data_IF_824928176465
#
_entry.id   IF_824928176465
#
_cell.length_a   1.000
_cell.length_b   1.000
_cell.length_c   1.000
_cell.angle_alpha   90.00
_cell.angle_beta   90.00
_cell.angle_gamma   90.00
#
_symmetry.space_group_name_H-M   'P 1'
#
loop_
_entity.id
_entity.type
_entity.pdbx_description
1 polymer ?
#
# COMPACT_ATOMS: atom_id res chain seq x y z
N UNK A 1 -16.96 -20.33 7.54
CA UNK A 1 -16.03 -20.00 7.73
C UNK A 1 -14.90 -20.87 8.32
N UNK A 2 -15.26 -21.46 9.16
CA UNK A 2 -14.36 -22.65 10.13
C UNK A 2 -14.04 -23.91 8.99
N UNK A 3 -14.93 -24.35 8.56
CA UNK A 3 -14.53 -25.23 7.47
C UNK A 3 -13.74 -25.35 6.51
N UNK A 4 -14.06 -23.91 5.76
CA UNK A 4 -12.95 -23.21 4.64
C UNK A 4 -11.73 -22.87 5.28
N UNK A 5 -11.50 -22.28 6.20
CA UNK A 5 -10.07 -22.15 6.83
C UNK A 5 -9.48 -23.43 6.86
N UNK A 6 -10.10 -24.83 7.50
CA UNK A 6 -9.46 -25.84 7.63
C UNK A 6 -9.15 -26.30 6.34
N UNK A 7 -9.92 -26.22 5.69
CA UNK A 7 -9.59 -27.00 3.89
C UNK A 7 -8.12 -26.01 3.23
N UNK A 8 -7.53 -24.90 3.72
CA UNK A 8 -6.72 -24.16 2.95
C UNK A 8 -5.26 -23.89 3.84
N UNK A 9 -4.72 -24.47 3.75
CA UNK A 9 -3.46 -24.98 5.03
C UNK A 9 -2.84 -23.37 5.05
N UNK A 10 -2.86 -22.26 4.03
CA UNK A 10 -2.38 -21.13 4.25
C UNK A 10 -3.35 -20.18 5.28
N UNK A 11 -4.49 -20.44 4.89
CA UNK A 11 -5.50 -19.08 5.93
C UNK A 11 -5.74 -20.25 7.25
N UNK A 12 -5.85 -21.55 7.26
CA UNK A 12 -5.21 -21.97 8.50
C UNK A 12 -4.20 -21.33 9.67
N UNK A 13 -2.83 -21.32 8.84
CA UNK A 13 -1.40 -20.86 9.79
C UNK A 13 -2.00 -19.23 9.89
N UNK A 14 -2.42 -18.33 8.67
CA UNK A 14 -2.09 -16.96 9.09
C UNK A 14 -3.20 -16.94 10.39
N UNK A 15 -4.16 -17.21 10.36
CA UNK A 15 -5.64 -17.10 11.19
C UNK A 15 -4.95 -17.51 12.81
N UNK A 16 -3.84 -18.14 13.00
CA UNK A 16 -2.91 -17.79 14.19
C UNK A 16 -2.82 -16.79 14.50
N UNK A 17 -2.57 -15.70 13.79
CA UNK A 17 -2.38 -14.24 14.15
C UNK A 17 -3.92 -13.63 13.87
N UNK A 18 -3.59 -12.73 15.33
CA UNK A 18 -5.08 -12.38 15.51
C UNK A 18 -5.32 -11.43 14.42
N UNK A 19 -4.78 -10.69 14.01
CA UNK A 19 -5.06 -9.31 12.65
C UNK A 19 -5.36 -10.18 11.37
N UNK A 20 -4.63 -10.98 11.37
CA UNK A 20 -4.54 -11.73 10.13
C UNK A 20 -6.07 -12.90 10.09
N UNK A 21 -6.74 -13.34 11.23
CA UNK A 21 -7.58 -13.73 11.72
C UNK A 21 -8.73 -13.02 11.42
N UNK A 22 -8.77 -11.66 11.93
CA UNK A 22 -10.25 -10.76 11.92
C UNK A 22 -10.06 -10.17 10.44
N UNK A 23 -8.82 -10.24 9.94
CA UNK A 23 -9.30 -9.76 8.21
C UNK A 23 -9.56 -10.91 7.19
N UNK A 24 -9.12 -12.37 7.12
CA UNK A 24 -9.88 -13.51 7.07
C UNK A 24 -11.07 -13.53 7.53
N UNK A 25 -11.65 -13.25 8.08
CA UNK A 25 -12.91 -13.49 9.11
C UNK A 25 -13.92 -12.24 8.38
N UNK A 26 -13.56 -10.98 8.36
CA UNK A 26 -13.98 -10.10 7.42
C UNK A 26 -14.29 -10.54 5.76
N UNK A 27 -13.47 -10.63 5.70
CA UNK A 27 -13.05 -10.73 4.39
C UNK A 27 -14.32 -12.43 3.71
N UNK A 28 -13.84 -13.42 4.77
CA UNK A 28 -14.65 -14.76 3.95
C UNK A 28 -16.18 -14.08 4.84
N UNK A 29 -16.52 -13.69 5.70
CA UNK A 29 -17.70 -13.87 6.20
C UNK A 29 -18.69 -12.68 4.99
N UNK A 30 -17.83 -11.63 4.36
CA UNK A 30 -18.85 -10.93 3.27
C UNK A 30 -18.92 -11.70 1.99
N UNK A 31 -18.04 -12.87 1.49
CA UNK A 31 -17.83 -13.34 0.14
C UNK A 31 -19.20 -13.89 0.74
N UNK A 32 -19.18 -15.17 1.80
CA UNK A 32 -20.32 -16.35 1.96
C UNK A 32 -21.56 -15.96 2.28
N UNK A 33 -21.49 -14.74 2.14
CA UNK A 33 -22.69 -13.95 2.94
C UNK A 33 -23.75 -13.71 1.11
N UNK A 34 -22.98 -13.14 0.38
CA UNK A 34 -23.30 -12.98 -0.79
C UNK A 34 -22.62 -13.47 -2.40
N UNK A 35 -21.94 -14.26 -2.17
CA UNK A 35 -21.87 -15.75 -3.04
C UNK A 35 -21.05 -16.36 -2.59
N UNK A 36 -21.88 -17.67 -1.90
CA UNK A 36 -21.21 -18.82 -1.57
C UNK A 36 -20.63 -20.16 -2.66
N UNK A 37 -21.17 -19.39 -3.53
CA UNK A 37 -19.95 -20.30 -5.18
C UNK A 37 -18.48 -19.55 -5.30
N UNK A 38 -18.65 -18.28 -4.73
CA UNK A 38 -17.35 -17.26 -5.08
C UNK A 38 -16.09 -18.00 -4.49
N UNK A 39 -15.21 -17.73 -5.66
CA UNK A 39 -13.76 -18.41 -5.00
C UNK A 39 -12.92 -17.82 -4.00
N UNK A 40 -12.68 -18.28 -2.91
CA UNK A 40 -12.08 -17.75 -1.49
C UNK A 40 -10.43 -17.78 -2.27
N UNK A 41 -10.32 -16.36 -1.56
CA UNK A 41 -8.55 -15.90 -1.93
C UNK A 41 -7.85 -17.02 -0.95
N UNK A 42 -6.76 -17.13 -1.72
CA UNK A 42 -5.43 -18.40 -1.83
C UNK A 42 -4.32 -18.22 -0.75
N UNK A 43 -4.51 -16.38 -1.48
CA UNK A 43 -3.19 -15.76 -0.85
C UNK A 43 -3.58 -14.82 0.07
N UNK A 44 -2.22 -14.67 0.68
CA UNK A 44 -2.16 -13.19 1.98
C UNK A 44 -2.40 -11.80 0.83
N UNK A 45 -1.81 -11.33 -0.35
CA UNK A 45 -2.39 -10.55 -0.95
C UNK A 45 -3.20 -10.78 -1.71
N UNK A 46 -4.21 -11.55 -1.98
CA UNK A 46 -5.51 -11.69 -2.62
C UNK A 46 -6.41 -10.97 -1.27
N UNK A 47 -6.32 -11.88 -0.13
CA UNK A 47 -6.86 -11.40 1.10
C UNK A 47 -6.82 -9.48 1.57
N UNK A 48 -5.92 -9.24 1.51
CA UNK A 48 -5.82 -7.93 1.37
C UNK A 48 -6.57 -6.97 0.53
N UNK A 49 -6.31 -7.61 -0.67
CA UNK A 49 -6.82 -6.56 -1.91
C UNK A 49 -9.09 -6.82 -1.34
N UNK A 50 -9.40 -8.03 -1.75
CA UNK A 50 -10.31 -8.26 -0.75
C UNK A 50 -10.59 -7.26 0.64
N UNK A 51 -10.06 -7.36 1.22
CA UNK A 51 -10.43 -6.30 2.49
C UNK A 51 -10.43 -4.99 2.01
N UNK A 52 -9.31 -4.54 1.10
CA UNK A 52 -9.28 -2.98 0.55
C UNK A 52 -10.83 -2.94 0.41
N UNK A 53 -11.49 -3.71 -1.09
CA UNK A 53 -12.32 -3.25 -1.36
C UNK A 53 -13.42 -3.40 -1.25
N UNK A 54 -13.69 -4.18 0.51
CA UNK A 54 -14.45 -4.13 1.66
C UNK A 54 -15.09 -2.85 2.18
N UNK A 55 -13.70 -2.56 2.72
CA UNK A 55 -13.54 -1.51 3.35
C UNK A 55 -14.01 -0.08 1.98
N UNK A 56 -13.84 -0.20 1.32
CA UNK A 56 -13.99 0.90 0.24
C UNK A 56 -15.64 0.78 -0.07
N UNK A 57 -16.50 0.01 0.07
CA UNK A 57 -17.59 -0.53 -0.34
C UNK A 57 -18.50 -0.33 0.91
N UNK A 58 -17.97 -0.52 2.39
CA UNK A 58 -18.48 0.04 3.51
C UNK A 58 -18.72 1.12 3.55
N UNK A 59 -17.79 2.36 3.42
CA UNK A 59 -17.12 3.41 3.06
C UNK A 59 -18.47 3.72 2.40
N UNK A 60 -18.72 3.47 1.28
CA UNK A 60 -19.67 4.14 0.26
C UNK A 60 -21.52 3.84 0.71
N UNK A 61 -21.40 2.97 1.59
CA UNK A 61 -23.05 2.72 1.90
C UNK A 61 -23.21 3.74 3.49
N UNK A 62 -22.51 4.18 3.55
CA UNK A 62 -22.40 4.95 4.62
C UNK A 62 -22.63 7.20 3.90
N UNK A 63 -22.13 7.14 2.71
CA UNK A 63 -22.46 8.25 2.57
C UNK A 63 -23.18 8.34 1.09
N UNK A 64 -24.32 9.60 1.40
CA UNK A 64 -25.62 9.67 0.08
C UNK A 64 -25.01 9.94 -0.87
N UNK A 65 -23.81 9.77 -1.60
CA UNK A 65 -23.30 10.31 -3.06
C UNK A 65 -24.97 9.37 -3.84
N UNK A 66 -25.05 9.86 -4.80
CA UNK A 66 -26.01 8.64 -5.53
C UNK A 66 -25.49 8.34 -6.74
N UNK A 67 -24.09 8.99 -7.15
CA UNK A 67 -23.65 8.33 -8.51
C UNK A 67 -22.47 7.70 -8.27
N UNK A 68 -21.93 6.43 -8.91
CA UNK A 68 -21.87 5.46 -8.64
C UNK A 68 -20.54 5.50 -9.10
N UNK A 69 -19.76 6.42 -10.34
CA UNK A 69 -18.86 6.99 -10.75
C UNK A 69 -18.09 7.92 -10.44
N UNK A 70 -18.79 8.79 -9.78
CA UNK A 70 -18.10 9.61 -8.98
C UNK A 70 -17.94 8.96 -7.49
N UNK A 71 -18.22 8.45 -7.14
CA UNK A 71 -18.22 7.81 -5.69
C UNK A 71 -16.84 6.73 -6.04
N UNK A 72 -16.69 5.77 -6.89
CA UNK A 72 -15.71 5.16 -7.29
C UNK A 72 -14.00 6.23 -7.41
N UNK A 73 -14.52 7.31 -8.32
CA UNK A 73 -13.34 8.12 -8.17
C UNK A 73 -13.13 8.63 -6.95
N UNK A 74 -13.64 9.38 -6.40
CA UNK A 74 -13.74 10.10 -4.65
C UNK A 74 -12.91 8.82 -4.38
N UNK A 75 -13.45 7.52 -4.22
CA UNK A 75 -13.24 6.42 -3.31
C UNK A 75 -11.49 5.90 -3.69
N UNK A 76 -11.15 5.98 -4.72
CA UNK A 76 -9.85 5.94 -5.55
C UNK A 76 -8.38 7.04 -5.14
N UNK A 77 -8.94 8.10 -5.20
CA UNK A 77 -8.47 9.42 -5.22
C UNK A 77 -7.70 9.05 -3.20
N UNK A 78 -8.96 9.05 -2.63
CA UNK A 78 -8.26 9.04 -0.98
C UNK A 78 -7.42 7.55 -0.84
N UNK A 79 -7.77 6.50 -1.22
CA UNK A 79 -7.36 4.94 -1.25
C UNK A 79 -5.65 5.33 -1.53
N UNK A 80 -5.01 6.30 -2.92
CA UNK A 80 -4.47 6.57 -3.78
C UNK A 80 -3.21 7.29 -2.45
N UNK A 81 -3.93 8.47 -2.09
CA UNK A 81 -3.41 9.67 -0.58
C UNK A 81 -2.77 8.35 0.25
N UNK A 82 -3.73 7.64 0.85
CA UNK A 82 -3.89 7.14 2.49
C UNK A 82 -2.41 6.10 1.69
N UNK A 83 -2.49 5.51 0.61
CA UNK A 83 -1.08 4.72 0.49
C UNK A 83 0.12 5.06 -0.11
N UNK A 84 0.04 6.40 -0.25
CA UNK A 84 1.04 7.48 -0.59
C UNK A 84 1.62 7.95 0.93
N UNK A 85 0.92 8.03 2.16
CA UNK A 85 1.41 8.31 3.63
C UNK A 85 1.49 7.31 3.82
N UNK A 86 1.36 5.78 3.78
CA UNK A 86 1.69 4.34 4.43
C UNK A 86 2.93 4.06 3.53
N UNK A 87 2.84 4.45 2.59
CA UNK A 87 4.75 4.41 1.61
C UNK A 87 5.49 5.50 2.40
N UNK A 88 5.27 6.66 2.85
CA UNK A 88 6.19 7.68 3.12
C UNK A 88 6.64 7.11 4.43
N UNK A 89 5.25 6.87 4.99
CA UNK A 89 5.60 6.89 7.08
C UNK A 89 6.38 5.02 6.93
N UNK A 90 6.01 4.16 5.99
CA UNK A 90 6.96 2.80 6.02
C UNK A 90 8.64 3.08 5.92
N UNK A 91 8.86 3.58 4.80
CA UNK A 91 10.27 4.28 4.66
C UNK A 91 11.29 4.94 4.95
N UNK A 92 10.43 5.99 6.20
CA UNK A 92 10.96 6.38 7.50
C UNK A 92 11.26 5.74 9.09
N UNK A 93 10.10 4.21 8.71
CA UNK A 93 10.25 3.80 9.60
C UNK A 93 9.40 4.40 11.06
N UNK A 94 7.80 5.03 10.84
CA UNK A 94 7.30 5.34 11.25
C UNK A 94 6.50 4.32 11.67
N UNK A 95 5.31 3.98 12.93
CA UNK A 95 4.13 3.28 12.75
C UNK A 95 3.22 4.33 12.84
N UNK A 96 3.78 5.38 13.30
CA UNK A 96 2.44 6.69 13.79
C UNK A 96 3.43 7.97 13.29
N UNK A 97 2.31 8.27 12.68
CA UNK A 97 2.42 10.07 12.50
C UNK A 97 1.47 11.07 12.43
N UNK A 98 1.28 12.37 12.09
CA UNK A 98 0.82 13.56 12.75
C UNK A 98 -0.07 14.08 11.66
N UNK A 99 -0.78 15.30 11.66
CA UNK A 99 -1.81 15.73 11.14
C UNK A 99 -0.97 16.65 9.76
N UNK A 100 0.10 16.43 10.04
CA UNK A 100 0.96 17.51 9.26
C UNK A 100 0.89 16.11 7.99
N UNK A 101 1.82 14.95 8.13
CA UNK A 101 1.31 13.99 7.29
C UNK A 101 0.80 13.72 6.03
N UNK A 102 -0.65 13.90 7.04
CA UNK A 102 -1.64 13.78 6.10
C UNK A 102 -2.15 15.06 5.47
N UNK A 103 -1.54 16.39 5.77
CA UNK A 103 -1.83 17.68 4.92
C UNK A 103 -1.21 17.35 4.10
N UNK A 104 0.21 17.29 4.07
CA UNK A 104 1.21 17.09 3.11
C UNK A 104 0.52 16.12 2.03
N UNK A 105 0.41 14.92 1.93
CA UNK A 105 0.02 13.97 1.20
C UNK A 105 -1.60 14.34 0.37
N UNK A 106 -2.57 15.72 1.02
CA UNK A 106 -4.06 16.33 0.66
C UNK A 106 -4.75 15.39 1.12
N UNK A 107 -4.87 15.09 2.05
CA UNK A 107 -5.71 14.58 2.98
C UNK A 107 -6.37 15.60 4.28
N UNK A 108 -7.76 15.75 3.68
CA UNK A 108 -8.51 16.94 4.52
C UNK A 108 -8.59 15.29 5.93
N UNK A 109 -8.14 16.08 7.13
CA UNK A 109 -8.08 15.13 8.59
C UNK A 109 -9.70 15.57 9.00
N UNK A 110 -10.34 16.28 8.84
CA UNK A 110 -11.73 16.55 8.80
C UNK A 110 -12.81 15.14 7.92
N UNK A 111 -12.00 14.87 7.15
CA UNK A 111 -12.64 13.89 5.88
C UNK A 111 -12.92 12.51 7.21
N UNK A 112 -14.18 12.17 7.15
CA UNK A 112 -14.16 11.02 7.91
C UNK A 112 -13.61 9.34 6.91
N UNK A 113 -13.00 9.51 5.84
CA UNK A 113 -12.44 8.84 5.27
C UNK A 113 -11.00 8.11 6.02
N UNK A 114 -9.91 9.20 6.49
CA UNK A 114 -9.33 8.64 8.35
C UNK A 114 -9.95 8.01 8.82
N UNK A 115 -11.29 8.04 9.40
CA UNK A 115 -11.74 7.46 10.26
C UNK A 115 -12.66 5.62 9.52
N UNK A 116 -11.92 5.88 8.51
CA UNK A 116 -12.11 3.96 7.97
C UNK A 116 -11.60 3.23 8.60
N UNK A 117 -11.96 1.88 8.15
CA UNK A 117 -11.61 0.84 8.95
C UNK A 117 -10.26 0.32 8.36
N UNK A 118 -8.97 0.82 8.12
CA UNK A 118 -8.18 1.49 7.41
C UNK A 118 -7.06 2.22 8.68
N UNK A 119 -7.65 3.27 8.90
CA UNK A 119 -6.44 4.37 9.41
C UNK A 119 -7.27 4.88 11.08
N UNK A 120 -6.44 5.14 11.63
CA UNK A 120 -7.17 5.30 13.30
C UNK A 120 -6.43 6.92 13.77
N UNK A 121 -7.53 7.60 14.34
CA UNK A 121 -6.91 8.44 15.32
C UNK A 121 -6.75 7.83 16.41
N UNK A 122 -5.70 8.30 17.09
CA UNK A 122 -4.95 8.14 18.16
C UNK A 122 -4.67 9.06 19.32
N UNK A 123 -5.48 9.17 20.35
CA UNK A 123 -5.23 10.04 21.12
C UNK A 123 -3.82 10.44 21.79
N UNK A 124 -2.55 10.86 21.69
CA UNK A 124 -1.70 11.08 22.91
C UNK A 124 -1.79 12.63 23.74
N UNK A 125 -1.58 12.11 24.68
CA UNK A 125 -1.73 13.41 26.03
C UNK A 125 -0.17 13.70 26.55
N UNK A 126 0.53 15.22 25.71
CA UNK A 126 1.73 15.19 25.68
C UNK A 126 1.77 16.15 26.79
N UNK A 127 0.55 16.82 27.52
CA UNK A 127 0.78 17.41 28.76
C UNK A 127 -1.09 17.56 29.17
N UNK A 128 -1.59 17.56 30.31
CA UNK A 128 -3.12 18.78 30.70
C UNK A 128 -3.52 19.32 30.28
N UNK A 129 -2.40 20.55 29.14
CA UNK A 129 -3.45 21.21 28.46
C UNK A 129 -3.53 21.18 26.93
N UNK A 130 -2.94 20.09 26.37
CA UNK A 130 -2.72 20.06 24.73
C UNK A 130 -2.76 18.25 24.27
N UNK A 131 -4.18 18.13 24.21
CA UNK A 131 -4.09 16.91 23.62
C UNK A 131 -3.28 16.78 22.02
N UNK A 132 -2.58 16.35 21.34
CA UNK A 132 -1.77 16.03 20.25
C UNK A 132 -2.48 14.50 19.62
N UNK A 133 -3.24 14.93 18.29
CA UNK A 133 -3.72 14.13 17.64
C UNK A 133 -2.81 13.28 16.64
N UNK A 134 -2.86 11.82 16.99
CA UNK A 134 -1.64 11.21 16.35
C UNK A 134 -2.33 9.90 15.35
N UNK A 135 -1.81 9.11 14.63
CA UNK A 135 -2.64 8.59 13.61
C UNK A 135 -1.89 7.54 13.38
N UNK A 136 -2.41 6.45 13.10
CA UNK A 136 -1.87 5.29 12.64
C UNK A 136 -2.80 4.29 12.15
N UNK A 137 -1.76 3.49 10.87
CA UNK A 137 -2.48 2.64 10.24
C UNK A 137 -3.54 1.40 11.56
N UNK A 138 -4.33 0.48 10.86
CA UNK A 138 -4.64 -0.04 11.92
C UNK A 138 -3.70 -1.28 12.84
N UNK A 139 -2.93 -1.77 11.89
CA UNK A 139 -2.07 -2.68 11.94
C UNK A 139 -0.77 -2.00 10.63
N UNK A 140 0.69 -2.31 11.16
CA UNK A 140 1.51 -2.31 10.50
C UNK A 140 1.74 -3.03 8.99
N UNK A 141 0.93 -4.10 9.22
CA UNK A 141 0.68 -4.86 7.98
C UNK A 141 -0.05 -4.28 6.79
N UNK A 142 -1.31 -3.50 7.62
CA UNK A 142 -2.33 -2.90 6.17
C UNK A 142 -1.18 -1.26 5.87
N UNK A 143 -0.44 -1.16 6.50
CA UNK A 143 0.72 -0.24 5.96
C UNK A 143 1.42 -0.36 5.15
N UNK A 144 2.25 -1.57 5.29
CA UNK A 144 3.07 -2.45 4.41
C UNK A 144 2.36 -2.81 3.05
N UNK A 145 0.87 -3.51 3.10
CA UNK A 145 0.40 -3.15 2.04
C UNK A 145 -0.09 -2.43 0.62
N UNK A 146 -0.67 -0.95 1.92
CA UNK A 146 -0.64 0.14 0.79
C UNK A 146 0.26 0.48 0.39
N UNK A 147 1.32 0.44 0.91
CA UNK A 147 2.81 1.09 0.77
C UNK A 147 3.11 0.31 -0.96
N UNK A 148 2.82 -1.60 -1.02
CA UNK A 148 3.48 -1.97 -1.70
C UNK A 148 2.26 -1.55 -2.82
N UNK A 149 1.15 -1.21 -2.52
CA UNK A 149 -0.15 -0.86 -3.80
C UNK A 149 0.77 0.70 -4.30
N UNK A 150 1.08 1.59 -3.69
CA UNK A 150 0.88 2.76 -3.97
C UNK A 150 2.45 2.91 -5.00
N UNK A 151 3.56 2.08 -4.57
CA UNK A 151 4.58 1.73 -5.33
C UNK A 151 4.28 1.41 -6.73
N UNK A 152 3.64 0.09 -6.95
CA UNK A 152 2.95 -0.32 -8.03
C UNK A 152 1.77 0.65 -8.74
N UNK A 153 1.31 1.06 -8.05
CA UNK A 153 0.02 2.36 -8.84
C UNK A 153 1.21 3.12 -9.34
N UNK A 154 2.16 3.88 -8.80
CA UNK A 154 3.27 5.51 -9.38
C UNK A 154 3.84 4.71 -10.64
N UNK A 155 3.77 3.33 -10.28
CA UNK A 155 4.74 2.70 -11.63
C UNK A 155 3.68 2.80 -13.14
N UNK A 156 2.64 2.23 -12.67
CA UNK A 156 1.96 2.16 -13.51
C UNK A 156 1.18 3.93 -14.29
N UNK A 157 0.99 4.31 -13.53
CA UNK A 157 0.38 5.82 -13.49
C UNK A 157 1.73 7.32 -14.05
N UNK A 158 2.55 6.44 -14.41
CA UNK A 158 3.73 7.44 -14.61
C UNK A 158 3.86 8.92 -14.09
N UNK A 159 3.44 8.70 -12.42
CA UNK A 159 3.40 9.96 -11.58
C UNK A 159 5.28 9.48 -10.88
N UNK A 160 5.77 9.83 -11.56
CA UNK A 160 7.50 9.54 -11.84
C UNK A 160 8.33 10.28 -10.57
N UNK A 161 7.66 11.75 -10.71
CA UNK A 161 8.59 12.90 -10.45
C UNK A 161 8.50 12.83 -9.27
N UNK A 162 7.27 12.32 -8.55
CA UNK A 162 6.97 12.02 -6.80
C UNK A 162 7.87 11.02 -6.61
N UNK A 163 7.62 9.34 -6.88
CA UNK A 163 8.11 8.62 -6.38
C UNK A 163 9.61 8.68 -6.73
N UNK A 164 10.03 9.28 -7.30
CA UNK A 164 11.66 9.44 -7.93
C UNK A 164 12.36 10.26 -6.67
N UNK A 165 11.73 11.66 -6.59
CA UNK A 165 11.97 12.39 -5.56
C UNK A 165 12.13 11.84 -4.18
N UNK A 166 10.76 11.14 -3.90
CA UNK A 166 10.75 10.23 -2.31
C UNK A 166 11.57 8.98 -2.28
N UNK A 167 12.21 8.59 -2.93
CA UNK A 167 12.52 7.33 -3.42
C UNK A 167 14.29 7.76 -3.51
N UNK A 168 14.64 8.68 -4.24
CA UNK A 168 15.99 9.53 -4.07
C UNK A 168 16.19 10.39 -2.23
N UNK A 169 15.67 11.26 -2.45
CA UNK A 169 14.84 11.39 -0.68
C UNK A 169 15.30 10.44 0.73
N UNK A 170 14.79 9.70 0.25
CA UNK A 170 15.01 7.75 0.96
C UNK A 170 16.49 7.68 1.56
N UNK A 171 16.52 7.37 -0.22
CA UNK A 171 18.35 6.79 -0.43
C UNK A 171 19.67 7.69 0.22
N UNK A 172 19.33 8.85 0.11
CA UNK A 172 19.74 10.26 0.52
C UNK A 172 20.01 10.52 1.78
N UNK A 173 18.93 9.72 2.89
CA UNK A 173 19.02 9.91 4.31
C UNK A 173 19.60 8.27 5.19
N UNK A 174 19.84 7.20 3.92
CA UNK A 174 20.81 6.67 4.55
C UNK A 174 21.77 6.08 4.89
N UNK A 175 22.59 6.06 6.02
CA UNK A 175 23.62 6.67 6.12
C UNK A 175 24.78 5.37 5.90
N UNK A 176 24.41 4.32 5.57
CA UNK A 176 25.45 2.86 4.79
C UNK A 176 25.38 3.41 3.17
N UNK A 177 24.27 3.91 2.69
CA UNK A 177 24.66 4.70 1.36
C UNK A 177 25.72 5.81 0.85
N UNK A 178 25.69 6.94 1.88
CA UNK A 178 26.05 8.22 2.52
C UNK A 178 27.59 7.52 2.35
N UNK A 179 28.12 6.00 3.23
CA UNK A 179 29.49 5.58 3.23
C UNK A 179 30.35 4.98 1.79
N UNK A 180 29.05 4.31 1.07
CA UNK A 180 29.69 3.47 0.21
C UNK A 180 30.10 4.63 -1.05
N UNK A 181 29.59 5.88 -0.68
CA UNK A 181 29.77 6.49 -2.22
C UNK A 181 30.80 8.03 -1.11
N UNK A 182 30.76 8.00 -0.48
CA UNK A 182 31.60 9.38 0.32
C UNK A 182 33.08 9.00 -0.65
N UNK A 183 33.58 8.58 -1.12
CA UNK A 183 35.16 8.50 -1.95
C UNK A 183 35.09 8.36 -3.04
N UNK A 184 33.49 9.01 -3.74
CA UNK A 184 33.24 9.53 -5.01
C UNK A 184 33.31 11.08 -5.11
N UNK A 185 34.13 11.35 -4.43
CA UNK A 185 34.13 12.99 -4.55
C UNK A 185 34.95 13.46 -5.76
N UNK A 186 34.56 13.55 -7.26
CA UNK A 186 34.66 13.87 -8.17
C UNK A 186 34.33 12.83 -9.43
N UNK A 187 32.70 13.45 -10.33
CA UNK A 187 32.97 12.80 -11.62
C UNK A 187 31.86 11.38 -11.64
N UNK A 188 31.32 10.97 -10.86
CA UNK A 188 30.38 9.74 -11.42
C UNK A 188 29.45 10.45 -11.76
N UNK A 189 29.13 10.05 -12.97
CA UNK A 189 27.60 11.00 -13.82
C UNK A 189 26.56 10.72 -12.96
N UNK A 190 25.96 12.24 -13.06
CA UNK A 190 24.32 11.76 -12.32
C UNK A 190 23.85 10.96 -13.50
N UNK A 191 24.17 11.15 -14.37
CA UNK A 191 23.39 9.83 -15.17
C UNK A 191 23.76 8.65 -15.23
N UNK A 192 24.51 7.90 -14.62
CA UNK A 192 24.81 6.59 -14.41
C UNK A 192 23.53 6.15 -13.24
N UNK A 193 23.22 6.93 -12.28
CA UNK A 193 22.06 6.72 -10.80
C UNK A 193 20.77 6.72 -12.16
N UNK A 194 20.97 7.78 -12.66
CA UNK A 194 19.69 7.91 -13.06
C UNK A 194 19.39 7.39 -14.35
N UNK A 195 20.53 6.21 -15.09
CA UNK A 195 20.22 4.95 -16.33
C UNK A 195 19.68 4.20 -15.31
N UNK A 196 19.90 3.93 -14.01
CA UNK A 196 19.64 2.53 -13.31
C UNK A 196 18.41 2.22 -12.81
N UNK A 197 17.31 3.30 -12.54
CA UNK A 197 16.55 3.75 -11.94
C UNK A 197 15.38 4.25 -12.99
N UNK A 198 15.85 4.66 -14.60
CA UNK A 198 14.97 4.71 -15.63
C UNK A 198 14.41 3.33 -16.26
N UNK A 199 15.01 2.15 -15.90
CA UNK A 199 14.27 0.85 -16.37
C UNK A 199 13.11 0.96 -16.04
N UNK A 200 12.06 0.81 -16.86
CA UNK A 200 10.43 0.76 -16.98
C UNK A 200 10.08 -0.79 -16.63
N UNK A 201 11.08 -1.66 -16.36
CA UNK A 201 10.55 -2.86 -16.53
C UNK A 201 10.46 -2.99 -14.97
N UNK A 202 9.60 -3.61 -14.72
CA UNK A 202 8.50 -4.10 -13.40
C UNK A 202 9.92 -5.43 -12.75
N UNK A 203 10.60 -5.98 -13.43
CA UNK A 203 11.28 -6.75 -13.32
C UNK A 203 12.56 -5.66 -12.72
N UNK A 204 12.71 -4.57 -12.74
CA UNK A 204 13.78 -3.55 -12.18
C UNK A 204 13.55 -3.07 -10.89
N UNK A 205 12.28 -2.85 -10.88
CA UNK A 205 11.28 -2.65 -9.82
C UNK A 205 11.74 -3.78 -8.81
N UNK A 206 11.36 -4.81 -8.37
CA UNK A 206 11.28 -5.71 -8.15
C UNK A 206 12.75 -6.24 -7.63
N UNK A 207 13.54 -5.74 -8.45
CA UNK A 207 14.90 -6.42 -7.72
C UNK A 207 15.30 -5.69 -6.69
N UNK A 208 15.14 -4.65 -7.08
CA UNK A 208 15.63 -3.32 -6.31
C UNK A 208 14.84 -3.29 -4.69
N UNK A 209 13.79 -3.58 -4.61
CA UNK A 209 12.79 -4.18 -3.66
C UNK A 209 13.12 -5.10 -3.19
N UNK A 210 13.91 -6.10 -3.57
CA UNK A 210 14.75 -7.41 -3.08
C UNK A 210 15.83 -7.23 -2.22
N UNK A 211 16.40 -6.01 -3.13
CA UNK A 211 17.99 -5.87 -2.84
C UNK A 211 17.92 -5.10 -1.14
N UNK A 212 17.04 -4.16 -1.18
CA UNK A 212 16.43 -3.03 -0.32
C UNK A 212 16.24 -4.40 1.35
N UNK A 213 15.02 -5.05 0.83
CA UNK A 213 14.49 -6.21 1.88
C UNK A 213 15.50 -6.76 2.71
N UNK A 214 16.82 -7.47 1.84
CA UNK A 214 17.67 -8.00 2.21
C UNK A 214 18.68 -7.51 3.09
N UNK A 215 18.94 -6.09 2.86
CA UNK A 215 19.41 -4.78 3.83
C UNK A 215 19.01 -4.96 4.67
N UNK A 216 17.36 -5.61 5.21
CA UNK A 216 16.75 -5.20 6.77
C UNK A 216 17.19 -6.18 7.56
N UNK A 217 17.79 -5.90 8.67
CA UNK A 217 18.24 -6.75 9.27
C UNK A 217 16.87 -7.74 9.97
N UNK A 218 16.08 -7.06 10.55
CA UNK A 218 15.11 -7.12 11.17
C UNK A 218 13.64 -7.49 10.14
N UNK A 219 13.91 -7.54 8.98
CA UNK A 219 12.50 -7.54 8.15
C UNK A 219 11.59 -6.84 7.83
N UNK A 220 11.61 -5.58 8.47
CA UNK A 220 11.04 -4.58 8.11
C UNK A 220 10.14 -4.32 6.54
N UNK A 221 10.41 -4.80 5.84
CA UNK A 221 10.25 -5.13 4.34
C UNK A 221 10.06 -6.30 4.34
N UNK A 222 10.13 -6.74 4.51
CA UNK A 222 9.70 -8.49 4.42
C UNK A 222 7.88 -8.84 4.03
N UNK A 223 7.05 -8.10 4.48
CA UNK A 223 5.72 -8.38 4.26
C UNK A 223 5.35 -7.33 3.20
N UNK A 224 5.78 -6.13 3.08
CA UNK A 224 5.56 -5.04 2.31
C UNK A 224 6.92 -5.81 0.90
N UNK A 225 7.26 -6.53 0.80
CA UNK A 225 8.11 -6.93 -0.23
C UNK A 225 6.85 -8.13 -1.19
N UNK A 226 6.46 -9.27 -0.20
CA UNK A 226 5.45 -9.93 -0.35
C UNK A 226 4.18 -9.66 -1.05
N UNK A 227 3.93 -8.41 -0.40
CA UNK A 227 2.63 -7.56 -0.86
C UNK A 227 3.08 -6.91 -2.41
N UNK A 228 4.12 -6.40 -2.81
CA UNK A 228 4.69 -5.95 -3.87
C UNK A 228 4.44 -7.31 -5.47
N UNK A 229 5.29 -8.21 -4.69
CA UNK A 229 5.73 -9.00 -5.49
C UNK A 229 4.01 -9.90 -6.14
N UNK A 230 2.97 -9.85 -4.74
CA UNK A 230 1.59 -10.26 -4.74
C UNK A 230 0.75 -9.42 -5.77
N UNK A 231 0.98 -8.03 -6.21
CA UNK A 231 0.37 -6.95 -6.22
C UNK A 231 0.55 -6.81 -7.76
N UNK A 232 1.74 -7.14 -7.95
CA UNK A 232 2.77 -7.80 -9.63
C UNK A 232 2.16 -8.04 -10.10
N UNK A 233 1.12 -9.36 -9.51
CA UNK A 233 0.73 -10.45 -10.39
C UNK A 233 -0.62 -10.24 -11.31
N UNK A 234 -0.69 -10.64 -12.62
CA UNK A 234 -1.40 -10.35 -13.21
C UNK A 234 -3.23 -10.49 -12.43
N UNK A 235 -3.07 -12.09 -11.72
CA UNK A 235 -4.17 -12.16 -11.44
C UNK A 235 -4.94 -10.80 -10.38
N UNK A 236 -3.76 -10.38 -9.63
CA UNK A 236 -3.77 -9.41 -8.79
C UNK A 236 -4.74 -8.11 -9.06
N UNK A 237 -3.89 -7.59 -10.56
CA UNK A 237 -4.01 -6.42 -10.76
C UNK A 237 -5.55 -6.64 -11.47
N UNK A 238 -6.21 -7.69 -11.90
CA UNK A 238 -7.10 -7.28 -12.46
C UNK A 238 -8.47 -7.03 -11.13
N UNK A 239 -7.88 -7.85 -10.16
CA UNK A 239 -9.02 -7.64 -8.77
C UNK A 239 -8.95 -6.07 -8.20
N UNK A 240 -7.57 -5.40 -8.57
CA UNK A 240 -7.15 -3.95 -8.34
C UNK A 240 -7.67 -3.03 -9.48
N UNK A 241 -8.69 -3.84 -10.56
CA UNK A 241 -8.47 -2.65 -11.97
C UNK A 241 -9.10 -1.57 -11.67
N UNK A 242 -10.49 -1.64 -10.79
CA UNK A 242 -11.33 0.12 -10.58
C UNK A 242 -10.25 0.87 -9.85
N UNK A 243 -9.32 0.38 -9.05
CA UNK A 243 -8.30 1.45 -8.28
C UNK A 243 -7.55 1.70 -8.81
N UNK A 244 -6.47 0.99 -10.09
CA UNK A 244 -5.26 1.21 -11.34
C UNK A 244 -5.58 1.97 -12.17
N UNK A 245 -7.12 1.63 -13.23
CA UNK A 245 -7.06 1.79 -14.26
C UNK A 245 -7.61 3.55 -14.09
N UNK A 246 -6.83 4.20 -14.83
CA UNK A 246 -7.33 5.42 -15.03
C UNK A 246 -8.63 5.66 -16.30
N UNK A 247 -9.66 6.54 -16.11
CA UNK A 247 -10.84 6.19 -17.37
C UNK A 247 -10.14 6.91 -18.39
N UNK A 248 -8.97 6.88 -19.09
CA UNK A 248 -8.59 7.57 -19.90
C UNK A 248 -7.00 7.16 -20.29
N UNK A 249 -7.38 6.20 -21.26
CA UNK A 249 -6.09 5.82 -21.88
C UNK A 249 -5.27 4.58 -21.07
N UNK A 250 -5.42 3.54 -20.89
CA UNK A 250 -4.38 2.37 -20.44
C UNK A 250 -5.07 1.05 -21.17
N UNK A 251 -5.75 1.08 -22.38
CA UNK A 251 -5.57 -0.07 -23.19
C UNK A 251 -4.38 -0.72 -23.83
N UNK A 252 -3.64 0.37 -23.69
CA UNK A 252 -2.26 0.07 -24.68
C UNK A 252 -1.09 -0.70 -23.47
N UNK A 253 -1.00 -0.86 -23.19
CA UNK A 253 0.00 -0.96 -21.53
C UNK A 253 -0.10 -2.36 -21.05
N UNK A 254 -1.19 -2.91 -20.94
CA UNK A 254 -1.31 -4.51 -20.82
C UNK A 254 -0.81 -5.33 -21.52
N UNK A 255 -0.76 -4.93 -23.32
CA UNK A 255 -0.26 -6.13 -23.95
C UNK A 255 1.58 -6.31 -24.19
N UNK A 256 1.59 -5.04 -23.58
CA UNK A 256 3.74 -5.23 -23.72
C UNK A 256 4.44 -6.37 -22.86
N UNK A 257 4.10 -6.97 -22.04
CA UNK A 257 4.51 -7.44 -21.13
C UNK A 257 4.54 -8.93 -20.80
N UNK A 258 4.07 -9.47 -22.24
CA UNK A 258 4.93 -11.21 -22.50
C UNK A 258 5.90 -10.66 -23.44
#
# INVERSE_FOLDING_TARGET
IISHIRRARSLHIMCHIPIFCWISSTVLQKLLKEDVSAEIPQTLTEMYIHFLLIQINMRNQKYEERDPEKLLQSNREVIVKLAEVAFKQLMKGNVMFYEEDLIESGIDVTDASVYSGICTEIFKEESVIHQRKVYSFIHLSIQEFLAAFYEFYCRLTKNRETLHELRMYMIYKDPLFRLQFSDATNKCDHKYVYSNYASDRLHDLLESAVDEALKSKNGHLDLFLRFLLGVSLESNQRLLQDLLTHTENSSENIRRTT
#
